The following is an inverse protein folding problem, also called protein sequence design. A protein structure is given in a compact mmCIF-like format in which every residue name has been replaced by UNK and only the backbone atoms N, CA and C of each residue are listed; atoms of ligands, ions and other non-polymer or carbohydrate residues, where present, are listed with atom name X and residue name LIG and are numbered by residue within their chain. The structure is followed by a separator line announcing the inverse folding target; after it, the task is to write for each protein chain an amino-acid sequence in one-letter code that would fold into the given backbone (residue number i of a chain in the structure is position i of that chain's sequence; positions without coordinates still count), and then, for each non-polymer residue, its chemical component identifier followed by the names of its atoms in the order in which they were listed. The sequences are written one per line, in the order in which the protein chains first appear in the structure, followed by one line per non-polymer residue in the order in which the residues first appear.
data_IF_338265818496
#
_entry.id   IF_338265818496
#
_cell.length_a   1.000
_cell.length_b   1.000
_cell.length_c   1.000
_cell.angle_alpha   90.00
_cell.angle_beta   90.00
_cell.angle_gamma   90.00
#
_symmetry.space_group_name_H-M   'P 1'
#
loop_
_entity.id
_entity.type
_entity.pdbx_description
1 polymer ?
#
# COMPACT_ATOMS: atom_id res chain seq x y z
N UNK A 1 28.48 -11.96 1.05
CA UNK A 1 26.77 -12.23 -0.20
C UNK A 1 26.80 -13.23 -1.63
N UNK A 2 25.91 -14.03 -0.65
CA UNK A 2 26.42 -15.00 -2.11
C UNK A 2 25.35 -14.58 -3.07
N UNK A 3 25.17 -14.99 -4.31
CA UNK A 3 23.80 -14.79 -5.20
C UNK A 3 22.47 -15.54 -4.54
N UNK A 4 22.29 -16.51 -3.43
CA UNK A 4 21.12 -17.50 -3.22
C UNK A 4 20.65 -16.14 -2.25
N UNK A 5 21.49 -15.37 -1.51
CA UNK A 5 20.93 -14.03 -0.59
C UNK A 5 19.87 -13.70 -1.15
N UNK A 6 20.59 -13.51 -2.39
CA UNK A 6 19.54 -12.36 -3.14
C UNK A 6 18.29 -12.91 -4.03
N UNK A 7 17.99 -14.27 -3.85
CA UNK A 7 16.96 -14.48 -4.53
C UNK A 7 15.75 -14.34 -3.74
N UNK A 8 14.39 -13.86 -3.91
CA UNK A 8 13.36 -14.22 -3.25
C UNK A 8 12.72 -14.78 -3.99
N UNK A 9 11.75 -16.16 -3.50
CA UNK A 9 10.46 -16.92 -3.70
C UNK A 9 9.35 -17.00 -3.22
N UNK A 10 8.73 -16.43 -3.68
CA UNK A 10 7.00 -16.52 -2.88
C UNK A 10 6.26 -17.31 -2.47
N UNK A 11 6.20 -17.72 -1.55
CA UNK A 11 5.88 -19.02 -0.85
C UNK A 11 4.21 -19.30 -0.55
N UNK A 12 3.67 -18.54 -1.14
CA UNK A 12 1.87 -17.99 -1.45
C UNK A 12 1.73 -18.88 -3.24
N UNK A 13 0.60 -20.08 -3.12
CA UNK A 13 0.69 -20.17 -4.73
C UNK A 13 -1.09 -19.26 -5.32
N UNK A 14 -1.30 -18.05 -4.38
CA UNK A 14 -2.05 -17.15 -5.16
C UNK A 14 -1.01 -15.62 -5.69
N UNK A 15 0.68 -15.75 -5.26
CA UNK A 15 1.37 -14.79 -5.71
C UNK A 15 1.27 -14.79 -7.10
N UNK A 16 1.35 -13.94 -7.88
CA UNK A 16 1.40 -13.96 -9.29
C UNK A 16 2.92 -14.24 -10.17
N UNK A 17 3.90 -14.76 -8.99
CA UNK A 17 5.10 -14.78 -9.09
C UNK A 17 5.61 -16.32 -8.04
N UNK A 18 4.51 -16.83 -8.29
CA UNK A 18 4.80 -18.42 -6.80
C UNK A 18 5.76 -18.70 -7.80
N UNK A 19 6.69 -19.44 -6.74
CA UNK A 19 8.15 -20.14 -6.63
C UNK A 19 9.57 -18.89 -7.89
N UNK A 20 8.63 -18.30 -8.57
CA UNK A 20 10.00 -17.90 -9.48
C UNK A 20 10.39 -16.96 -8.79
N UNK A 21 11.91 -17.08 -9.13
CA UNK A 21 12.72 -16.29 -8.71
C UNK A 21 12.81 -15.21 -8.74
N UNK A 22 13.00 -14.33 -8.26
CA UNK A 22 13.04 -12.78 -7.54
C UNK A 22 14.11 -11.89 -7.40
N UNK A 23 14.70 -10.82 -7.57
CA UNK A 23 15.42 -10.21 -6.90
C UNK A 23 14.99 -9.48 -5.22
N UNK A 24 15.33 -10.36 -4.40
CA UNK A 24 15.13 -9.90 -3.09
C UNK A 24 14.94 -8.26 -2.82
N UNK A 25 15.98 -7.66 -3.32
CA UNK A 25 16.13 -6.06 -2.62
C UNK A 25 15.13 -5.20 -3.76
N UNK A 26 15.35 -5.63 -5.41
CA UNK A 26 14.23 -4.84 -6.14
C UNK A 26 12.66 -5.26 -5.11
N UNK A 27 12.63 -6.45 -5.07
CA UNK A 27 11.02 -6.66 -4.86
C UNK A 27 10.55 -5.68 -3.22
N UNK A 28 11.80 -6.02 -2.19
CA UNK A 28 11.77 -5.30 -0.99
C UNK A 28 11.40 -3.45 -1.00
N UNK A 29 12.61 -3.09 -2.41
CA UNK A 29 11.87 -1.53 -2.58
C UNK A 29 10.53 -1.98 -3.15
N UNK A 30 10.02 -2.89 -4.10
CA UNK A 30 8.97 -2.35 -4.41
C UNK A 30 7.59 -2.49 -3.54
N UNK A 31 8.13 -3.19 -2.75
CA UNK A 31 7.07 -3.32 -1.08
C UNK A 31 7.07 -1.63 -0.37
N UNK A 32 7.99 -1.40 0.36
CA UNK A 32 8.40 -0.14 0.64
C UNK A 32 7.93 1.03 -0.32
N UNK A 33 8.07 0.88 -1.71
CA UNK A 33 7.35 2.35 -2.42
C UNK A 33 6.03 1.45 -2.39
N UNK A 34 5.38 0.91 -2.27
CA UNK A 34 3.73 0.67 -2.16
C UNK A 34 3.37 1.14 -0.82
N UNK A 35 4.12 0.59 0.51
CA UNK A 35 3.48 1.24 1.60
C UNK A 35 3.64 2.56 1.49
N UNK A 36 4.81 3.23 1.02
CA UNK A 36 4.97 4.55 1.02
C UNK A 36 3.81 5.17 0.74
N UNK A 37 3.38 4.60 -0.89
CA UNK A 37 1.95 5.60 -1.50
C UNK A 37 0.63 5.58 -0.80
N UNK A 38 0.76 4.40 0.01
CA UNK A 38 -0.61 4.06 0.81
C UNK A 38 -0.41 5.01 1.55
N UNK A 39 0.70 4.94 2.54
CA UNK A 39 0.62 5.77 3.91
C UNK A 39 0.24 7.24 3.48
N UNK A 40 0.97 7.93 2.10
CA UNK A 40 0.39 8.73 1.74
C UNK A 40 -0.73 9.34 1.62
N UNK A 41 -1.46 8.29 0.65
CA UNK A 41 -2.69 8.40 -0.02
C UNK A 41 -3.99 8.74 1.96
N UNK A 42 -3.75 7.77 2.87
CA UNK A 42 -4.16 7.63 3.87
C UNK A 42 -4.17 9.00 4.89
N UNK A 43 -3.23 9.79 4.85
CA UNK A 43 -2.56 10.93 4.87
C UNK A 43 -3.22 12.23 4.51
N UNK A 44 -3.68 11.92 3.18
CA UNK A 44 -3.96 13.03 2.04
C UNK A 44 -6.14 12.63 2.40
N UNK A 45 -6.37 11.57 2.35
CA UNK A 45 -7.52 11.43 2.91
C UNK A 45 -7.91 12.29 4.27
N UNK A 46 -6.90 12.22 5.23
CA UNK A 46 -7.10 12.69 6.93
C UNK A 46 -6.99 14.33 6.40
N UNK A 47 -6.08 14.93 5.75
CA UNK A 47 -5.96 16.49 5.75
C UNK A 47 -7.40 16.73 4.58
N UNK A 48 -7.34 16.42 3.80
CA UNK A 48 -8.40 16.79 2.62
C UNK A 48 -9.59 16.77 2.88
N UNK A 49 -10.32 16.30 4.28
CA UNK A 49 -11.46 15.94 4.74
C UNK A 49 -12.62 15.01 3.88
N UNK A 50 -11.14 14.09 2.95
CA UNK A 50 -12.55 12.88 2.32
C UNK A 50 -13.12 11.86 2.90
N UNK A 51 -12.20 11.85 4.51
CA UNK A 51 -12.34 10.55 5.26
C UNK A 51 -13.68 10.87 5.49
N UNK A 52 -14.62 10.46 5.10
CA UNK A 52 -16.13 9.90 5.27
C UNK A 52 -16.32 10.83 6.79
N UNK A 53 -16.97 11.99 6.21
CA UNK A 53 -18.12 12.77 7.72
C UNK A 53 -19.42 12.70 6.47
N UNK A 54 -19.95 11.48 6.14
CA UNK A 54 -20.88 10.77 5.90
C UNK A 54 -21.48 10.50 7.15
N UNK A 55 -21.99 12.08 7.50
CA UNK A 55 -23.31 11.62 8.77
C UNK A 55 -23.76 13.15 9.26
N UNK A 56 -23.00 14.39 8.96
CA UNK A 56 -23.46 15.88 9.12
C UNK A 56 -24.68 15.60 8.71
N UNK A 57 -26.20 15.21 8.81
CA UNK A 57 -27.49 15.89 8.74
C UNK A 57 -27.38 16.97 9.46
N UNK A 58 -27.18 18.27 8.62
CA UNK A 58 -27.22 19.88 9.25
C UNK A 58 -28.18 20.39 8.15
N UNK A 59 -29.73 19.88 7.85
CA UNK A 59 -30.35 20.62 7.82
C UNK A 59 -30.66 21.66 8.95
N UNK A 60 -31.28 22.72 8.49
CA UNK A 60 -31.63 24.36 9.19
C UNK A 60 -30.66 25.37 8.87
N UNK A 61 -30.52 26.38 8.63
CA UNK A 61 -31.43 27.40 8.48
C UNK A 61 -30.98 28.22 7.84
N UNK A 62 -31.67 28.67 7.18
CA UNK A 62 -31.75 30.34 5.98
C UNK A 62 -31.87 31.25 6.90
N UNK A 63 -31.24 32.38 6.50
CA UNK A 63 -30.91 33.82 7.20
C UNK A 63 -29.82 34.59 6.36
#
# INVERSE_FOLDING_TARGET
MQLSDRVFLCQNATCAYYQFPQDRDHNAGLCILSEALRLIGLVDQVVSGTGSDADVNLTADAG
#
